data_IF_053021548833
#
_entry.id   IF_053021548833
#
_cell.length_a   1.000
_cell.length_b   1.000
_cell.length_c   1.000
_cell.angle_alpha   90.00
_cell.angle_beta   90.00
_cell.angle_gamma   90.00
#
_symmetry.space_group_name_H-M   'P 1'
#
loop_
_entity.id
_entity.type
_entity.pdbx_description
1 polymer ?
#
# COMPACT_ATOMS: atom_id res chain seq x y z
N UNK A 1 -5.85 9.49 -9.58
CA UNK A 1 -5.88 9.28 -7.99
C UNK A 1 -4.99 8.45 -7.18
N UNK A 2 -4.46 8.57 -5.99
CA UNK A 2 -3.69 7.47 -5.21
C UNK A 2 -4.28 5.79 -5.70
N UNK A 3 -5.33 5.73 -5.44
CA UNK A 3 -6.04 4.24 -6.10
C UNK A 3 -5.70 3.97 -7.31
N UNK A 4 -5.50 4.53 -8.56
CA UNK A 4 -5.60 4.57 -9.65
C UNK A 4 -4.34 4.06 -10.46
N UNK A 5 -2.99 5.10 -9.30
CA UNK A 5 -1.66 4.94 -9.42
C UNK A 5 -1.62 3.39 -8.82
N UNK A 6 -2.08 2.92 -7.59
CA UNK A 6 -1.75 1.83 -7.14
C UNK A 6 -2.20 0.79 -8.50
N UNK A 7 -3.31 0.60 -9.03
CA UNK A 7 -3.99 -0.36 -9.71
C UNK A 7 -2.69 -0.34 -11.33
N UNK A 8 -2.44 0.63 -11.57
CA UNK A 8 -1.33 0.72 -12.44
C UNK A 8 0.06 -0.09 -12.32
N UNK A 9 0.60 0.40 -11.28
CA UNK A 9 1.53 -0.20 -10.43
C UNK A 9 1.29 -1.80 -10.28
N UNK A 10 0.56 -2.59 -9.46
CA UNK A 10 -0.08 -3.86 -9.94
C UNK A 10 0.14 -4.15 -11.07
N UNK A 11 -0.65 -3.59 -12.30
CA UNK A 11 -0.74 -4.10 -13.54
C UNK A 11 0.66 -4.21 -14.00
N UNK A 12 1.51 -3.18 -13.75
CA UNK A 12 2.84 -3.31 -14.36
C UNK A 12 3.46 -4.44 -13.39
N UNK A 13 3.50 -4.47 -12.16
CA UNK A 13 4.23 -5.27 -11.35
C UNK A 13 3.83 -7.00 -12.07
N UNK A 14 2.70 -7.47 -12.23
CA UNK A 14 1.87 -8.73 -12.48
C UNK A 14 2.76 -8.89 -13.90
N UNK A 15 3.04 -8.11 -14.85
CA UNK A 15 3.40 -8.15 -16.22
C UNK A 15 4.64 -8.29 -16.12
N UNK A 16 5.39 -7.84 -15.10
CA UNK A 16 7.13 -8.54 -14.74
C UNK A 16 7.27 -9.66 -14.56
N UNK A 17 6.15 -10.08 -13.58
CA UNK A 17 6.25 -11.44 -12.90
C UNK A 17 5.90 -12.77 -13.99
N UNK A 18 5.10 -12.09 -15.25
CA UNK A 18 5.05 -13.03 -16.12
C UNK A 18 6.05 -13.41 -16.89
N UNK A 19 7.22 -12.96 -16.47
CA UNK A 19 8.76 -13.63 -17.05
C UNK A 19 9.56 -14.02 -15.88
N UNK A 20 9.46 -15.21 -16.61
CA UNK A 20 10.32 -16.33 -15.30
C UNK A 20 11.88 -15.49 -14.80
N UNK A 21 13.03 -15.11 -16.15
CA UNK A 21 13.96 -14.20 -16.04
C UNK A 21 14.22 -13.55 -14.90
N UNK A 22 12.85 -12.52 -15.89
CA UNK A 22 12.13 -10.91 -14.61
C UNK A 22 12.35 -11.41 -13.11
N UNK A 23 11.76 -12.14 -12.99
CA UNK A 23 11.60 -13.09 -11.20
C UNK A 23 12.63 -13.41 -10.88
N UNK A 24 13.32 -14.56 -11.65
CA UNK A 24 14.63 -14.79 -10.99
C UNK A 24 15.71 -13.79 -10.73
N UNK A 25 15.74 -12.52 -11.38
CA UNK A 25 16.79 -11.70 -11.29
C UNK A 25 16.63 -10.64 -10.22
N UNK A 26 15.26 -10.41 -10.23
CA UNK A 26 14.85 -9.25 -9.52
C UNK A 26 13.21 -9.33 -8.68
N UNK A 27 13.49 -10.38 -7.77
CA UNK A 27 12.60 -10.57 -6.95
C UNK A 27 12.18 -9.78 -5.81
N UNK A 28 13.46 -9.02 -5.28
CA UNK A 28 13.14 -7.74 -4.40
C UNK A 28 12.88 -6.96 -4.66
N UNK A 29 13.23 -6.35 -5.79
CA UNK A 29 12.73 -5.42 -6.45
C UNK A 29 11.21 -5.45 -6.90
N UNK A 30 10.88 -6.55 -7.62
CA UNK A 30 9.56 -7.08 -7.54
C UNK A 30 8.94 -6.82 -6.30
N UNK A 31 9.29 -7.03 -5.12
CA UNK A 31 8.78 -7.20 -3.82
C UNK A 31 8.15 -6.22 -3.46
N UNK A 32 9.83 -5.08 -3.79
CA UNK A 32 9.52 -3.72 -3.52
C UNK A 32 8.12 -3.18 -4.10
N UNK A 33 8.54 -3.04 -5.51
CA UNK A 33 6.87 -2.40 -5.99
C UNK A 33 5.58 -3.18 -5.95
N UNK A 34 5.42 -4.31 -5.60
CA UNK A 34 4.30 -4.52 -4.80
C UNK A 34 3.65 -4.23 -3.26
N UNK A 35 4.72 -4.33 -2.49
CA UNK A 35 5.12 -3.21 -1.31
C UNK A 35 4.42 -1.45 -1.53
N UNK A 36 4.79 -0.97 -2.46
CA UNK A 36 5.02 0.40 -2.76
C UNK A 36 3.29 0.79 -3.64
N UNK A 37 2.55 0.06 -4.21
CA UNK A 37 1.24 -0.56 -4.83
C UNK A 37 0.31 -0.24 -3.25
N UNK A 38 0.71 -1.44 -2.45
CA UNK A 38 -0.28 -1.77 -1.10
C UNK A 38 -0.32 -0.57 -0.03
N UNK A 39 1.49 0.34 -0.09
CA UNK A 39 1.07 1.62 0.45
C UNK A 39 0.21 2.62 0.08
N UNK A 40 0.44 2.86 -1.21
CA UNK A 40 -0.79 3.76 -2.05
C UNK A 40 -2.16 3.44 -1.86
N UNK A 41 -2.57 2.12 -2.14
CA UNK A 41 -3.59 1.65 -1.49
C UNK A 41 -4.05 2.24 -0.73
N UNK A 42 -3.83 1.45 0.55
CA UNK A 42 -3.95 1.87 1.71
C UNK A 42 -4.13 3.53 2.01
N UNK A 43 -2.92 4.15 1.74
CA UNK A 43 -3.45 5.75 1.79
C UNK A 43 -4.65 6.06 1.01
N UNK A 44 -5.24 6.01 0.15
CA UNK A 44 -6.16 6.07 -0.99
C UNK A 44 -7.41 5.60 -0.14
N UNK A 45 -7.63 4.37 0.31
CA UNK A 45 -8.53 4.15 1.54
C UNK A 45 -8.64 5.14 2.78
N UNK A 46 -7.66 5.50 3.65
CA UNK A 46 -7.19 5.90 4.82
C UNK A 46 -7.86 7.61 4.18
N UNK A 47 -7.30 8.30 3.20
CA UNK A 47 -7.74 9.74 2.42
C UNK A 47 -9.15 10.01 2.32
N UNK A 48 -9.71 8.64 1.99
CA UNK A 48 -11.73 8.47 1.67
C UNK A 48 -12.31 7.94 2.54
N UNK A 49 -11.62 7.95 4.11
CA UNK A 49 -12.40 6.74 4.98
C UNK A 49 -13.10 8.07 5.81
N UNK A 50 -14.54 7.06 6.17
CA UNK A 50 -15.31 8.13 6.77
C UNK A 50 -14.51 8.56 8.41
N UNK A 51 -14.22 7.17 8.58
CA UNK A 51 -13.46 7.43 9.97
C UNK A 51 -12.14 6.90 10.21
N UNK A 52 -11.05 7.83 9.78
CA UNK A 52 -9.47 7.51 9.94
C UNK A 52 -8.79 6.62 10.61
N UNK A 53 -9.20 6.66 11.43
CA UNK A 53 -8.85 5.15 12.81
C UNK A 53 -9.56 4.38 12.20
N UNK A 54 -10.53 3.82 11.77
CA UNK A 54 -10.81 2.73 11.49
C UNK A 54 -10.20 2.09 10.37
N UNK A 55 -9.91 2.84 9.55
CA UNK A 55 -9.21 2.94 8.09
C UNK A 55 -7.89 2.28 8.78
N UNK A 56 -6.84 3.09 9.80
CA UNK A 56 -5.63 2.68 10.29
C UNK A 56 -5.91 0.92 10.67
N UNK A 57 -6.68 1.01 11.71
CA UNK A 57 -6.96 -0.21 12.10
C UNK A 57 -6.68 -1.69 10.98
N UNK A 58 -7.90 -1.55 10.10
CA UNK A 58 -7.96 -2.05 9.02
C UNK A 58 -6.70 -2.31 8.00
N UNK A 59 -5.57 -2.00 8.26
CA UNK A 59 -4.61 -1.81 7.29
C UNK A 59 -3.35 -3.42 7.61
N UNK A 60 -3.61 -3.98 6.46
CA UNK A 60 -2.47 -4.83 6.96
C UNK A 60 -1.30 -4.82 6.98
N UNK A 61 -0.36 -3.81 6.50
CA UNK A 61 0.62 -3.40 6.95
C UNK A 61 1.42 -2.66 8.42
N UNK A 62 1.81 -3.41 9.16
CA UNK A 62 1.88 -3.08 10.14
C UNK A 62 3.08 -1.76 10.93
N UNK A 63 3.83 -2.16 9.31
CA UNK A 63 4.78 -0.80 9.64
C UNK A 63 4.09 0.67 9.43
N UNK A 64 3.12 0.46 8.64
CA UNK A 64 2.14 2.01 7.88
C UNK A 64 1.17 2.47 9.03
N UNK A 65 0.73 1.09 9.48
CA UNK A 65 -0.27 1.08 10.80
C UNK A 65 0.21 1.83 11.50
N UNK A 66 1.22 1.23 12.27
CA UNK A 66 1.79 2.14 13.03
C UNK A 66 2.21 3.69 13.24
N UNK A 67 2.69 3.96 11.86
CA UNK A 67 3.31 5.19 11.60
C UNK A 67 2.20 6.01 11.81
N UNK A 68 1.35 6.07 10.98
CA UNK A 68 0.21 6.77 10.37
C UNK A 68 -0.92 6.87 11.80
N UNK A 69 -0.69 5.53 12.89
CA UNK A 69 -1.43 5.79 14.23
C UNK A 69 -1.12 6.68 14.83
N UNK A 70 0.14 6.43 15.22
CA UNK A 70 1.07 7.73 15.55
C UNK A 70 0.85 9.22 15.59
N UNK A 71 0.22 9.11 14.37
CA UNK A 71 0.09 10.59 13.80
C UNK A 71 -1.38 11.07 13.64
N UNK A 72 -2.33 10.25 13.73
CA UNK A 72 -4.05 10.24 13.60
C UNK A 72 -4.01 11.54 15.52
N UNK A 73 -4.82 12.25 15.09
CA UNK A 73 -4.69 13.12 16.41
C UNK A 73 -5.84 12.20 17.42
N UNK A 74 -5.08 11.95 18.85
CA UNK A 74 -6.18 12.14 19.78
C UNK A 74 -7.84 12.42 20.04
N UNK A 75 -8.68 11.58 20.03
CA UNK A 75 -10.23 11.75 20.23
C UNK A 75 -10.13 13.14 20.98
N UNK A 76 -10.76 13.80 20.87
CA UNK A 76 -11.11 14.73 22.24
C UNK A 76 -11.83 13.73 23.35
N UNK A 77 -11.96 13.83 24.50
CA UNK A 77 -12.81 13.35 25.54
C UNK A 77 -13.90 13.28 25.62
#
# INVERSE_FOLDING_TARGET
MLSELAVQVEALGARLCADPDVVTRHITELQAIDLIAQKQLHLAELLTADCPRAAVEAMRIEEVKRRIGMALPGQPD
#
